data_IF_149943710343
#
_entry.id   IF_149943710343
#
_cell.length_a   1.000
_cell.length_b   1.000
_cell.length_c   1.000
_cell.angle_alpha   90.00
_cell.angle_beta   90.00
_cell.angle_gamma   90.00
#
_symmetry.space_group_name_H-M   'P 1'
#
loop_
_entity.id
_entity.type
_entity.pdbx_description
1 polymer ?
#
# COMPACT_ATOMS: atom_id res chain seq x y z
N UNK A 1 9.53 -7.23 5.18
CA UNK A 1 8.94 -6.14 4.31
C UNK A 1 10.09 -4.60 4.72
N UNK A 2 10.46 -4.25 3.49
CA UNK A 2 10.53 -2.57 3.50
C UNK A 2 9.56 -1.70 2.92
N UNK A 3 9.23 -0.50 3.92
CA UNK A 3 8.62 0.60 3.15
C UNK A 3 9.34 1.51 2.87
N UNK A 4 9.51 2.49 1.62
CA UNK A 4 9.97 3.79 1.70
C UNK A 4 9.02 4.96 2.31
N UNK A 5 9.68 5.56 2.77
CA UNK A 5 8.84 6.34 3.64
C UNK A 5 9.54 7.77 4.13
N UNK A 6 10.57 7.84 3.29
CA UNK A 6 11.49 9.09 3.52
C UNK A 6 11.57 9.83 2.50
N UNK A 7 12.51 11.61 2.13
CA UNK A 7 12.81 11.82 1.49
C UNK A 7 14.02 11.48 0.19
N UNK A 8 14.39 11.88 -0.73
CA UNK A 8 15.16 10.99 -1.75
C UNK A 8 16.14 12.28 -2.18
N UNK A 9 16.68 12.70 -2.14
CA UNK A 9 17.94 13.51 -2.56
C UNK A 9 18.39 13.63 -3.82
N UNK A 10 18.38 14.71 -4.74
CA UNK A 10 18.89 15.09 -5.93
C UNK A 10 18.76 13.60 -6.81
N UNK A 11 19.82 13.75 -8.10
CA UNK A 11 19.23 13.04 -9.23
C UNK A 11 19.39 11.31 -9.17
N UNK A 12 19.64 10.53 -7.46
CA UNK A 12 19.78 9.68 -7.49
C UNK A 12 17.95 8.80 -6.66
N UNK A 13 17.49 9.82 -6.82
CA UNK A 13 15.84 9.61 -6.25
C UNK A 13 15.03 9.31 -6.76
N UNK A 14 13.78 7.95 -6.86
CA UNK A 14 12.96 7.38 -7.45
C UNK A 14 11.80 8.44 -7.00
N UNK A 15 10.71 7.91 -7.96
CA UNK A 15 9.44 8.55 -7.70
C UNK A 15 8.42 7.39 -6.38
N UNK A 16 9.24 6.76 -5.80
CA UNK A 16 9.06 5.24 -4.73
C UNK A 16 8.53 5.91 -3.50
N UNK A 17 7.72 6.95 -3.41
CA UNK A 17 6.82 7.13 -2.39
C UNK A 17 5.84 5.75 -1.82
N UNK A 18 5.98 5.42 -0.45
CA UNK A 18 5.52 4.63 -0.06
C UNK A 18 5.36 2.88 -0.83
N UNK A 19 6.55 2.98 -2.07
CA UNK A 19 7.03 1.89 -2.08
C UNK A 19 6.85 0.76 -1.01
N UNK A 20 6.89 -0.63 -1.76
CA UNK A 20 7.09 -1.95 -0.89
C UNK A 20 8.02 -2.87 -1.66
N UNK A 21 8.77 -3.34 -0.54
CA UNK A 21 9.75 -5.04 -1.00
C UNK A 21 9.27 -5.64 0.10
N UNK A 22 8.58 -6.79 -0.24
CA UNK A 22 8.26 -7.93 0.56
C UNK A 22 9.13 -9.20 0.19
N UNK A 23 9.99 -9.80 1.45
CA UNK A 23 10.25 -10.82 1.11
C UNK A 23 9.96 -12.03 1.88
N UNK A 24 9.83 -13.45 1.37
CA UNK A 24 9.59 -14.72 2.34
C UNK A 24 10.03 -15.40 1.35
N UNK A 25 10.03 -17.02 2.41
CA UNK A 25 10.74 -18.12 1.56
C UNK A 25 11.72 -17.89 0.93
N UNK A 26 12.61 -17.50 0.76
CA UNK A 26 14.05 -17.13 0.48
C UNK A 26 14.16 -16.01 -1.26
N UNK A 27 12.93 -15.40 -1.22
CA UNK A 27 12.93 -14.75 -2.00
C UNK A 27 11.85 -13.58 -2.26
N UNK A 28 12.09 -12.59 -3.21
CA UNK A 28 11.49 -11.15 -2.79
C UNK A 28 10.33 -11.40 -3.65
N UNK A 29 9.39 -11.13 -3.09
CA UNK A 29 7.57 -11.54 -3.27
C UNK A 29 7.39 -10.54 -4.08
N UNK A 30 7.92 -9.03 -3.70
CA UNK A 30 7.62 -7.91 -4.22
C UNK A 30 9.09 -7.08 -4.51
N UNK A 31 9.13 -7.31 -5.82
CA UNK A 31 10.42 -6.60 -5.96
C UNK A 31 10.65 -5.06 -6.70
N UNK A 32 11.63 -4.65 -6.30
CA UNK A 32 12.24 -2.95 -7.15
C UNK A 32 12.48 -3.42 -7.98
N UNK A 33 11.76 -2.42 -9.04
CA UNK A 33 13.22 -2.26 -10.20
C UNK A 33 14.30 -2.59 -10.12
N UNK A 34 14.54 -1.93 -9.43
CA UNK A 34 15.92 -1.50 -9.12
C UNK A 34 16.35 -0.07 -9.38
N UNK A 35 17.96 0.47 -9.07
CA UNK A 35 18.24 1.25 -9.80
C UNK A 35 18.36 2.08 -11.01
N UNK A 36 18.82 0.83 -12.44
CA UNK A 36 18.50 1.12 -13.35
C UNK A 36 20.35 1.46 -13.98
N UNK A 37 20.28 1.48 -15.09
CA UNK A 37 21.18 3.01 -15.85
C UNK A 37 21.17 4.27 -15.34
N UNK A 38 22.60 5.23 -15.36
CA UNK A 38 22.59 6.41 -15.35
C UNK A 38 22.63 6.67 -17.01
N UNK A 39 22.32 6.47 -17.45
CA UNK A 39 21.90 7.24 -19.14
C UNK A 39 20.65 7.46 -18.72
N UNK A 40 20.21 8.29 -19.30
CA UNK A 40 18.93 9.10 -19.58
C UNK A 40 18.32 8.61 -20.59
N UNK A 41 18.14 7.37 -20.88
CA UNK A 41 17.30 6.24 -21.70
C UNK A 41 15.73 6.25 -21.57
N UNK A 42 15.05 4.78 -21.88
CA UNK A 42 13.82 4.84 -21.84
C UNK A 42 13.49 4.40 -20.52
N UNK A 43 15.14 3.09 -20.26
CA UNK A 43 14.85 2.01 -19.14
C UNK A 43 14.71 2.94 -18.28
N UNK A 44 16.49 3.94 -18.11
CA UNK A 44 16.24 4.79 -16.78
C UNK A 44 14.82 5.55 -16.49
N UNK A 45 14.55 6.14 -17.47
CA UNK A 45 13.04 7.03 -17.28
C UNK A 45 11.58 5.87 -17.05
N UNK A 46 11.65 5.01 -17.23
CA UNK A 46 11.34 3.99 -16.17
C UNK A 46 11.24 3.83 -15.13
N UNK A 47 12.67 3.12 -14.80
CA UNK A 47 13.18 2.53 -13.38
C UNK A 47 12.99 3.46 -12.59
N UNK A 48 12.92 5.20 -12.66
CA UNK A 48 13.17 5.95 -11.81
C UNK A 48 11.10 6.83 -11.93
N UNK A 49 10.16 6.04 -12.33
CA UNK A 49 9.10 6.84 -12.26
C UNK A 49 8.56 5.95 -10.97
N UNK A 50 7.27 6.19 -10.95
CA UNK A 50 6.29 5.54 -9.91
C UNK A 50 6.07 4.34 -10.40
N UNK A 51 5.11 4.25 -11.75
CA UNK A 51 5.08 2.68 -12.03
C UNK A 51 6.38 1.71 -11.90
N UNK A 52 7.65 2.24 -11.61
CA UNK A 52 8.61 1.09 -11.77
C UNK A 52 8.29 0.63 -10.15
N UNK A 53 7.62 1.17 -9.02
CA UNK A 53 7.62 1.11 -7.87
C UNK A 53 6.42 0.03 -7.19
N UNK A 54 6.16 -0.24 -6.27
CA UNK A 54 5.22 -1.33 -5.60
C UNK A 54 4.51 -0.02 -5.05
N UNK A 55 3.81 1.03 -5.50
CA UNK A 55 3.04 1.95 -5.36
C UNK A 55 1.70 2.85 -6.27
N UNK A 56 1.45 3.66 -6.14
CA UNK A 56 0.43 3.90 -7.11
C UNK A 56 0.21 5.40 -7.54
N UNK A 57 0.33 4.97 -8.78
CA UNK A 57 0.43 6.25 -9.39
C UNK A 57 -0.93 6.84 -10.28
N UNK A 58 -1.44 8.44 -10.12
CA UNK A 58 -2.53 8.78 -10.28
C UNK A 58 -3.07 9.47 -11.59
N UNK A 59 -3.60 9.46 -11.92
CA UNK A 59 -3.76 9.95 -13.67
C UNK A 59 -2.50 9.88 -14.89
N UNK A 60 -1.72 9.09 -14.27
CA UNK A 60 -0.84 8.63 -15.44
C UNK A 60 0.29 9.14 -14.92
N UNK A 61 0.34 9.59 -13.83
CA UNK A 61 1.67 11.10 -13.58
C UNK A 61 2.63 10.53 -12.60
N UNK A 62 3.75 10.60 -12.26
CA UNK A 62 4.26 10.36 -11.35
C UNK A 62 4.03 11.22 -10.12
N UNK A 63 4.55 10.83 -8.90
CA UNK A 63 5.13 11.37 -7.50
C UNK A 63 5.42 12.92 -7.39
N UNK A 64 6.66 12.97 -8.43
CA UNK A 64 7.44 14.11 -8.42
C UNK A 64 7.30 14.48 -10.20
N UNK A 65 7.59 15.41 -10.09
CA UNK A 65 8.31 16.41 -11.21
C UNK A 65 9.49 16.18 -11.51
N UNK A 66 10.12 15.57 -12.09
CA UNK A 66 11.96 15.52 -12.45
C UNK A 66 12.46 16.66 -13.30
N UNK A 67 12.97 17.74 -12.50
CA UNK A 67 13.92 18.59 -13.62
C UNK A 67 14.95 18.22 -14.44
N UNK A 68 15.65 18.91 -15.30
CA UNK A 68 16.78 18.20 -16.34
C UNK A 68 18.12 18.70 -15.53
N UNK A 69 18.11 18.85 -14.57
CA UNK A 69 19.35 19.40 -13.50
C UNK A 69 19.12 18.20 -12.77
N UNK A 70 20.42 17.54 -12.00
CA UNK A 70 20.88 16.62 -11.20
C UNK A 70 20.76 17.05 -9.76
N UNK A 71 20.48 18.33 -9.68
CA UNK A 71 20.39 18.76 -8.30
C UNK A 71 18.92 19.02 -7.80
N UNK A 72 17.80 19.30 -8.61
CA UNK A 72 16.23 19.74 -8.78
C UNK A 72 15.77 18.61 -8.82
N UNK A 73 14.12 18.70 -8.30
CA UNK A 73 13.93 19.09 -6.89
C UNK A 73 14.15 17.69 -5.78
N UNK A 74 13.95 18.03 -4.67
CA UNK A 74 13.51 16.56 -4.06
C UNK A 74 12.98 15.97 -4.27
N UNK A 75 12.34 14.74 -4.48
CA UNK A 75 11.59 14.03 -3.94
C UNK A 75 10.19 13.89 -3.11
N UNK A 76 9.37 13.36 -3.44
CA UNK A 76 8.02 14.02 -2.79
C UNK A 76 8.61 13.42 -1.05
N UNK A 77 8.25 14.16 -0.23
CA UNK A 77 8.64 14.22 1.44
C UNK A 77 6.96 13.46 1.99
N UNK A 78 7.83 11.67 2.61
CA UNK A 78 6.63 11.36 2.98
C UNK A 78 6.62 11.70 4.60
N UNK A 79 5.29 11.62 5.24
CA UNK A 79 5.23 11.72 6.66
C UNK A 79 4.51 10.50 7.31
N UNK A 80 5.85 9.87 8.30
CA UNK A 80 5.20 8.67 8.66
C UNK A 80 4.26 8.98 10.05
N UNK A 81 2.86 8.38 10.00
CA UNK A 81 2.36 8.82 11.18
C UNK A 81 1.91 7.53 12.21
N UNK A 82 2.14 6.45 12.02
CA UNK A 82 2.50 5.03 13.24
C UNK A 82 3.22 4.23 12.59
N UNK A 83 4.06 4.14 13.07
CA UNK A 83 4.51 2.38 13.38
C UNK A 83 4.93 1.84 14.97
N UNK A 84 4.33 0.63 14.26
CA UNK A 84 3.97 -0.03 15.59
C UNK A 84 4.85 -1.70 15.13
N UNK A 85 5.24 -2.15 16.50
CA UNK A 85 5.66 -3.42 16.67
C UNK A 85 5.42 -4.39 17.86
N UNK A 86 4.44 -5.42 17.37
CA UNK A 86 4.02 -6.26 17.96
C UNK A 86 4.51 -7.50 18.21
N UNK A 87 4.02 -8.55 19.00
CA UNK A 87 4.07 -9.94 18.79
C UNK A 87 3.56 -10.91 17.94
N UNK A 88 2.50 -10.38 17.41
CA UNK A 88 1.71 -11.07 16.50
C UNK A 88 1.59 -10.39 15.11
N UNK A 89 1.64 -9.08 15.09
CA UNK A 89 1.76 -7.85 14.09
C UNK A 89 2.62 -6.59 14.16
N UNK A 90 2.88 -6.18 12.85
CA UNK A 90 3.23 -4.55 12.37
C UNK A 90 2.48 -4.28 12.18
N UNK A 91 2.99 -2.76 12.41
CA UNK A 91 1.43 -1.67 11.76
C UNK A 91 2.37 -0.69 11.47
N UNK A 92 2.38 -0.55 9.98
CA UNK A 92 3.04 1.29 9.83
C UNK A 92 1.82 2.22 9.29
N UNK A 93 1.86 3.51 8.72
CA UNK A 93 1.17 3.95 8.29
C UNK A 93 2.02 5.42 8.12
N UNK A 94 1.80 5.72 6.55
CA UNK A 94 2.01 7.09 6.13
C UNK A 94 1.56 7.78 5.07
N UNK A 95 2.19 8.93 4.50
CA UNK A 95 1.13 9.74 3.82
C UNK A 95 2.41 10.04 2.84
N UNK A 96 1.75 10.51 1.70
CA UNK A 96 2.68 10.94 0.94
C UNK A 96 1.99 12.67 0.12
N UNK A 97 2.85 13.55 -0.76
CA UNK A 97 1.95 14.68 -0.89
C UNK A 97 2.44 15.12 -2.27
N UNK A 98 2.63 14.33 -2.84
CA UNK A 98 2.98 13.92 -4.60
C UNK A 98 2.24 14.66 -5.43
N UNK A 99 0.97 14.49 -5.40
CA UNK A 99 0.12 15.07 -6.12
C UNK A 99 -0.85 15.95 -5.78
N UNK A 100 -0.46 16.66 -4.69
CA UNK A 100 -1.00 18.15 -3.91
C UNK A 100 -0.98 18.96 -5.19
N UNK A 101 -0.34 18.92 -6.39
CA UNK A 101 -0.05 19.56 -7.24
C UNK A 101 -1.08 20.18 -8.44
N UNK A 102 -1.84 19.16 -8.54
CA UNK A 102 -2.94 19.19 -8.82
C UNK A 102 -4.15 20.03 -8.65
N UNK A 103 -4.83 20.32 -9.82
CA UNK A 103 -6.05 21.60 -9.68
C UNK A 103 -6.97 20.59 -8.50
N UNK A 104 -7.58 19.99 -8.46
CA UNK A 104 -7.74 18.71 -8.05
C UNK A 104 -6.92 17.94 -6.89
N UNK A 105 -5.88 18.60 -5.54
CA UNK A 105 -5.02 18.13 -5.04
C UNK A 105 -5.51 16.08 -4.59
N UNK A 106 -4.40 15.56 -4.89
CA UNK A 106 -4.58 14.30 -4.03
C UNK A 106 -3.54 13.47 -3.29
N UNK A 107 -3.81 13.27 -2.06
CA UNK A 107 -3.56 13.14 -1.11
C UNK A 107 -3.29 11.17 -0.98
N UNK A 108 -2.13 10.89 -1.17
CA UNK A 108 -1.95 9.01 -1.01
C UNK A 108 -1.49 8.86 0.48
N UNK A 109 -2.10 7.61 1.30
CA UNK A 109 -1.67 7.03 2.43
C UNK A 109 -1.37 5.79 2.13
N UNK A 110 -0.63 5.01 2.70
CA UNK A 110 -0.59 3.63 2.82
C UNK A 110 -0.87 3.19 4.37
N UNK A 111 -1.35 2.28 4.71
CA UNK A 111 -1.36 1.43 5.90
C UNK A 111 -0.82 -0.17 5.49
N UNK A 112 0.20 -0.56 6.28
CA UNK A 112 0.76 -1.50 6.16
C UNK A 112 0.15 -2.39 7.87
N UNK A 113 -0.21 -3.23 7.51
CA UNK A 113 -1.00 -4.70 8.87
C UNK A 113 0.37 -5.56 8.00
N UNK A 114 1.36 -6.00 8.80
CA UNK A 114 2.15 -7.40 8.62
C UNK A 114 1.77 -8.52 9.71
N UNK A 115 0.61 -9.50 9.02
CA UNK A 115 0.00 -10.47 10.39
C UNK A 115 1.21 -11.46 10.39
N UNK A 116 2.01 -11.70 11.32
CA UNK A 116 3.49 -12.48 11.43
C UNK A 116 3.21 -13.76 10.75
N UNK A 117 3.92 -14.78 10.39
CA UNK A 117 4.06 -15.54 9.50
C UNK A 117 2.82 -16.11 8.95
N UNK A 118 2.25 -15.19 8.23
CA UNK A 118 0.85 -15.23 7.44
C UNK A 118 0.91 -14.20 5.96
N UNK A 119 0.90 -13.35 6.35
CA UNK A 119 0.73 -12.43 5.05
C UNK A 119 0.74 -10.29 5.39
N UNK A 120 0.85 -9.97 4.31
CA UNK A 120 0.81 -8.23 4.56
C UNK A 120 -0.98 -8.15 4.03
N UNK A 121 -1.46 -7.07 4.57
CA UNK A 121 -2.56 -6.28 4.56
C UNK A 121 -2.24 -5.02 4.11
N UNK A 122 -2.24 -4.34 2.97
CA UNK A 122 -2.02 -3.18 2.18
C UNK A 122 -3.34 -2.55 1.98
N UNK A 123 -3.38 -1.59 2.89
CA UNK A 123 -4.49 -0.57 2.34
C UNK A 123 -3.66 1.00 1.87
N UNK A 124 -4.41 1.49 1.02
CA UNK A 124 -4.08 2.52 0.29
C UNK A 124 -5.40 3.42 0.83
N UNK A 125 -5.45 4.91 0.42
CA UNK A 125 -6.28 5.63 1.34
C UNK A 125 -6.08 6.83 0.09
N UNK A 126 -6.92 7.38 -0.42
CA UNK A 126 -7.19 8.91 -0.88
C UNK A 126 -8.00 9.68 -0.77
N UNK A 127 -6.86 11.01 -0.18
CA UNK A 127 -8.17 12.07 -0.49
C UNK A 127 -7.77 13.28 -1.37
N UNK A 128 -9.47 13.55 -1.86
CA UNK A 128 -9.53 14.14 -3.03
C UNK A 128 -10.93 14.49 -3.22
N UNK A 129 -11.29 15.35 -4.22
CA UNK A 129 -12.65 15.47 -4.29
C UNK A 129 -13.61 15.42 -5.55
N UNK A 130 -12.49 15.61 -6.74
CA UNK A 130 -13.51 14.68 -7.48
C UNK A 130 -12.87 13.86 -8.58
N UNK A 131 -13.10 13.21 -9.61
CA UNK A 131 -12.70 11.86 -10.12
C UNK A 131 -11.24 11.60 -10.39
N UNK A 132 -10.87 10.70 -9.82
CA UNK A 132 -9.34 10.59 -10.05
C UNK A 132 -9.22 9.07 -10.44
N UNK A 133 -7.77 8.78 -11.58
CA UNK A 133 -7.55 7.33 -12.24
C UNK A 133 -6.50 6.78 -11.04
N UNK A 134 -6.53 5.96 -10.29
CA UNK A 134 -5.82 5.04 -9.47
C UNK A 134 -5.25 3.56 -9.53
N UNK A 135 -3.66 3.85 -10.15
CA UNK A 135 -3.29 2.69 -10.90
C UNK A 135 -2.42 1.85 -9.42
N UNK A 136 -2.46 1.01 -9.03
CA UNK A 136 -1.98 0.18 -8.32
C UNK A 136 -0.83 -0.91 -8.87
N UNK A 137 0.55 -0.72 -8.93
CA UNK A 137 1.75 -1.55 -9.40
C UNK A 137 1.92 -2.68 -8.29
N UNK A 138 2.33 -3.65 -8.42
CA UNK A 138 2.97 -4.55 -7.58
C UNK A 138 3.92 -5.36 -8.98
N UNK A 139 5.32 -5.28 -8.48
CA UNK A 139 6.41 -5.92 -9.43
C UNK A 139 6.42 -7.71 -8.82
N UNK A 140 6.38 -8.39 -9.30
CA UNK A 140 6.50 -9.90 -9.04
C UNK A 140 7.84 -10.02 -9.54
N UNK A 141 7.79 -11.59 -8.76
CA UNK A 141 9.42 -12.22 -9.03
C UNK A 141 9.56 -12.75 -10.82
N UNK A 142 10.86 -12.47 -10.95
CA UNK A 142 11.17 -12.82 -12.60
C UNK A 142 10.37 -14.01 -12.59
N UNK A 143 9.42 -14.09 -13.96
CA UNK A 143 9.06 -16.08 -14.14
C UNK A 143 7.37 -15.59 -14.37
N UNK A 144 7.04 -16.60 -14.29
CA UNK A 144 5.52 -16.64 -15.06
C UNK A 144 4.63 -16.13 -14.09
N UNK A 145 3.67 -15.44 -14.22
CA UNK A 145 1.91 -15.07 -13.38
C UNK A 145 1.20 -15.28 -13.90
N UNK A 146 -0.13 -15.46 -13.48
CA UNK A 146 -1.09 -15.74 -13.27
C UNK A 146 -2.33 -14.52 -13.05
N UNK A 147 -3.13 -14.39 -13.83
CA UNK A 147 -4.25 -13.29 -13.29
C UNK A 147 -5.26 -14.15 -13.32
N UNK A 148 -6.58 -14.08 -12.45
CA UNK A 148 -7.80 -14.53 -12.47
C UNK A 148 -8.50 -13.23 -12.29
N UNK A 149 -8.99 -12.56 -13.31
CA UNK A 149 -9.74 -11.52 -12.76
C UNK A 149 -11.18 -11.82 -12.36
N UNK A 150 -12.36 -12.77 -12.41
CA UNK A 150 -12.76 -13.33 -12.04
C UNK A 150 -13.19 -13.37 -10.72
N UNK A 151 -11.88 -13.54 -9.93
CA UNK A 151 -11.41 -13.61 -8.50
C UNK A 151 -10.65 -12.66 -7.57
N UNK A 152 -10.59 -11.55 -8.26
CA UNK A 152 -10.23 -10.25 -7.60
C UNK A 152 -8.73 -11.12 -7.88
N UNK A 153 -8.03 -11.46 -8.25
CA UNK A 153 -6.42 -12.89 -8.21
C UNK A 153 -5.52 -12.12 -9.02
N UNK A 154 -4.21 -12.28 -8.61
CA UNK A 154 -3.02 -12.09 -9.08
C UNK A 154 -1.85 -13.52 -8.62
N UNK A 155 -1.17 -14.31 -9.16
CA UNK A 155 0.02 -15.37 -8.16
C UNK A 155 0.75 -15.57 -9.23
N UNK A 156 2.32 -16.24 -8.79
CA UNK A 156 3.12 -16.42 -9.66
C UNK A 156 2.70 -17.96 -9.09
N UNK A 157 3.81 -18.67 -9.99
CA UNK A 157 4.02 -20.53 -9.89
C UNK A 157 5.40 -20.62 -10.36
N UNK A 158 6.25 -20.37 -9.60
CA UNK A 158 7.32 -21.02 -9.15
C UNK A 158 7.61 -22.28 -8.19
N UNK A 159 8.53 -23.25 -8.15
CA UNK A 159 8.58 -24.63 -7.81
C UNK A 159 9.48 -24.19 -6.49
N UNK A 160 9.38 -23.14 -5.62
CA UNK A 160 9.58 -22.54 -4.36
C UNK A 160 9.00 -22.09 -3.59
N UNK A 161 9.20 -20.57 -4.05
CA UNK A 161 7.91 -19.90 -2.99
C UNK A 161 7.54 -18.85 -4.17
N UNK A 162 6.37 -18.37 -3.79
CA UNK A 162 5.28 -17.65 -4.54
C UNK A 162 4.05 -16.54 -3.83
N UNK A 163 3.87 -16.15 -4.78
CA UNK A 163 2.98 -14.75 -3.61
C UNK A 163 1.58 -14.95 -4.49
N UNK A 164 0.37 -14.55 -3.65
CA UNK A 164 -0.55 -14.68 -4.02
C UNK A 164 -1.61 -13.31 -3.88
N UNK A 165 -2.18 -12.54 -4.55
CA UNK A 165 -2.43 -11.13 -4.37
C UNK A 165 -4.33 -11.28 -4.68
N UNK A 166 -4.78 -11.09 -3.56
CA UNK A 166 -6.12 -10.83 -3.16
C UNK A 166 -6.22 -9.57 -3.57
N UNK A 167 -7.33 -8.83 -4.04
CA UNK A 167 -8.14 -7.80 -4.51
C UNK A 167 -9.78 -7.64 -3.95
N UNK A 168 -10.11 -7.15 -2.76
CA UNK A 168 -11.47 -7.53 -2.73
C UNK A 168 -12.29 -6.74 -3.37
N UNK A 169 -13.69 -7.03 -3.47
CA UNK A 169 -14.60 -6.58 -4.85
C UNK A 169 -14.79 -4.86 -4.18
N UNK A 170 -14.68 -4.16 -4.69
CA UNK A 170 -15.23 -2.77 -4.68
C UNK A 170 -16.47 -2.11 -5.49
N UNK A 171 -17.75 -1.76 -4.69
CA UNK A 171 -18.55 -0.80 -4.90
C UNK A 171 -18.12 -0.07 -5.91
N UNK A 172 -18.44 0.23 -7.07
CA UNK A 172 -18.98 1.43 -7.71
C UNK A 172 -17.47 1.85 -8.89
N UNK A 173 -16.54 1.05 -8.62
CA UNK A 173 -15.66 1.52 -9.21
C UNK A 173 -15.10 1.25 -10.64
N UNK A 174 -14.98 1.35 -11.79
CA UNK A 174 -14.48 0.71 -12.73
C UNK A 174 -12.84 0.17 -12.18
N UNK A 175 -12.73 -1.05 -12.15
CA UNK A 175 -12.05 -2.09 -11.70
C UNK A 175 -11.27 -2.42 -13.12
N UNK A 176 -9.99 -2.59 -13.00
CA UNK A 176 -9.61 -3.19 -13.89
C UNK A 176 -8.51 -4.08 -13.88
N UNK A 177 -7.91 -5.33 -13.58
CA UNK A 177 -6.57 -6.35 -12.73
C UNK A 177 -6.02 -6.40 -14.42
N UNK A 178 -5.01 -6.30 -14.49
CA UNK A 178 -4.05 -7.02 -15.71
C UNK A 178 -2.67 -7.31 -15.35
N UNK A 179 -1.29 -8.22 -16.30
CA UNK A 179 -0.33 -8.57 -15.84
C UNK A 179 -0.03 -7.53 -17.22
N UNK A 180 1.17 -6.67 -16.88
CA UNK A 180 2.42 -6.35 -17.99
C UNK A 180 3.44 -6.69 -17.54
N UNK A 181 4.30 -6.53 -18.32
CA UNK A 181 5.92 -6.46 -18.35
C UNK A 181 6.38 -5.31 -17.74
N UNK A 182 7.15 -5.70 -16.66
CA UNK A 182 7.98 -4.81 -15.82
C UNK A 182 9.55 -4.76 -16.60
N UNK A 183 10.45 -3.61 -15.40
CA UNK A 183 11.67 -4.13 -15.93
C UNK A 183 12.82 -3.98 -14.30
N UNK A 184 13.40 -5.54 -14.28
CA UNK A 184 14.22 -5.26 -12.70
C UNK A 184 15.66 -5.49 -12.95
N UNK A 185 16.41 -4.50 -12.96
CA UNK A 185 16.99 -3.99 -12.93
C UNK A 185 18.69 -4.99 -12.04
N UNK A 186 18.89 -6.35 -12.61
CA UNK A 186 20.15 -6.88 -11.27
C UNK A 186 21.49 -7.09 -12.07
N UNK A 187 22.45 -6.63 -11.81
CA UNK A 187 23.53 -7.07 -11.83
C UNK A 187 24.39 -6.52 -13.13
N UNK A 188 23.69 -5.49 -13.16
CA UNK A 188 24.36 -4.66 -14.48
C UNK A 188 23.51 -4.46 -15.69
N UNK A 189 22.21 -5.85 -15.58
CA UNK A 189 21.67 -5.82 -16.29
C UNK A 189 20.01 -5.70 -15.87
N UNK A 190 19.02 -6.02 -17.18
CA UNK A 190 17.95 -5.29 -17.16
C UNK A 190 16.74 -6.66 -17.54
N UNK A 191 16.31 -7.50 -16.61
CA UNK A 191 15.16 -8.61 -16.83
C UNK A 191 13.84 -8.12 -16.36
N UNK A 192 13.15 -9.07 -17.53
CA UNK A 192 11.45 -8.75 -17.81
C UNK A 192 10.68 -9.43 -16.45
N UNK A 193 9.95 -9.12 -15.70
CA UNK A 193 9.02 -9.40 -14.42
C UNK A 193 7.78 -9.30 -14.83
N UNK A 194 7.09 -10.06 -14.16
CA UNK A 194 5.61 -9.44 -14.56
C UNK A 194 5.18 -8.61 -13.65
N UNK A 195 4.28 -7.51 -14.04
CA UNK A 195 3.75 -6.56 -13.03
C UNK A 195 2.31 -6.41 -12.74
N UNK A 196 1.39 -6.70 -11.84
CA UNK A 196 0.13 -6.94 -11.56
C UNK A 196 -0.10 -5.60 -11.72
N UNK A 197 -1.02 -4.84 -12.55
CA UNK A 197 -1.64 -3.53 -12.69
C UNK A 197 -2.83 -3.54 -12.29
N UNK A 198 -3.84 -3.02 -10.53
CA UNK A 198 -4.78 -2.84 -11.23
C UNK A 198 -5.25 -1.28 -10.99
N UNK A 199 -6.32 -0.70 -11.60
CA UNK A 199 -6.96 0.22 -12.10
C UNK A 199 -8.27 0.43 -11.46
N UNK A 200 -8.26 1.71 -11.14
CA UNK A 200 -9.25 2.19 -10.58
C UNK A 200 -9.85 3.20 -10.93
N UNK A 201 -10.90 4.26 -11.32
CA UNK A 201 -11.61 5.72 -11.59
C UNK A 201 -12.67 5.57 -10.15
N UNK A 202 -12.42 6.71 -9.39
CA UNK A 202 -13.07 6.90 -8.33
C UNK A 202 -13.02 8.34 -8.30
N UNK A 203 -14.04 8.61 -7.69
CA UNK A 203 -14.82 10.16 -7.33
C UNK A 203 -14.67 10.11 -5.93
N UNK A 204 -13.77 11.35 -5.48
CA UNK A 204 -13.31 11.68 -4.20
C UNK A 204 -12.63 11.21 -3.68
N UNK A 205 -13.14 10.78 -2.25
CA UNK A 205 -12.21 9.81 -1.34
C UNK A 205 -12.31 8.73 -1.96
N UNK A 206 -11.06 7.66 -1.21
CA UNK A 206 -11.34 6.28 -1.91
C UNK A 206 -10.66 5.72 -0.82
N UNK A 207 -10.52 3.89 -1.01
CA UNK A 207 -10.06 3.24 -0.39
C UNK A 207 -10.08 1.97 -1.02
N UNK A 208 -8.30 1.19 -0.76
CA UNK A 208 -8.16 0.19 -1.56
C UNK A 208 -7.60 -0.87 -0.95
N UNK A 209 -7.90 -1.41 -0.82
CA UNK A 209 -6.89 -2.97 0.52
C UNK A 209 -6.69 -3.91 -0.72
N UNK A 210 -5.32 -4.56 -0.44
CA UNK A 210 -4.85 -5.74 -1.23
C UNK A 210 -4.11 -6.57 -0.24
N UNK A 211 -4.60 -8.04 -0.52
CA UNK A 211 -3.64 -8.86 0.46
C UNK A 211 -2.46 -9.49 -0.17
N UNK A 212 -1.91 -9.50 0.26
CA UNK A 212 -0.49 -10.24 0.00
C UNK A 212 0.28 -11.41 0.85
N UNK A 213 -0.05 -12.30 -0.02
CA UNK A 213 0.05 -14.04 0.70
C UNK A 213 1.13 -14.84 0.43
N UNK A 214 2.10 -15.33 1.03
CA UNK A 214 3.74 -15.76 0.73
C UNK A 214 2.85 -17.05 0.27
N UNK A 215 3.52 -17.93 -0.17
CA UNK A 215 3.31 -19.10 0.06
C UNK A 215 3.81 -20.01 -0.63
N UNK A 216 4.49 -21.78 -0.34
CA UNK A 216 5.38 -22.66 -1.00
C UNK A 216 4.58 -22.77 -2.55
N UNK A 217 5.09 -24.44 -2.67
CA UNK A 217 3.93 -24.81 -4.29
C UNK A 217 2.92 -25.02 -4.48
N UNK A 218 1.61 -25.25 -2.63
CA UNK A 218 0.50 -25.15 -3.00
C UNK A 218 -0.21 -23.76 -2.70
N UNK A 219 -0.74 -23.67 -3.74
CA UNK A 219 -1.66 -21.99 -3.69
C UNK A 219 -2.63 -21.91 -2.45
N UNK A 220 -2.89 -21.55 -1.48
CA UNK A 220 -3.64 -21.48 -0.42
C UNK A 220 -5.30 -20.96 -0.89
N UNK A 221 -6.29 -21.29 0.11
CA UNK A 221 -7.23 -21.01 -0.43
C UNK A 221 -7.74 -19.81 1.09
N UNK A 222 -8.02 -18.60 0.12
CA UNK A 222 -7.98 -17.38 1.23
C UNK A 222 -9.27 -17.02 0.90
N UNK A 223 -10.10 -16.76 1.46
CA UNK A 223 -10.96 -15.67 1.66
C UNK A 223 -10.96 -14.40 2.32
N UNK A 224 -11.59 -13.17 1.53
CA UNK A 224 -11.62 -11.96 2.41
C UNK A 224 -12.83 -11.45 2.23
N UNK A 225 -13.86 -10.78 3.52
CA UNK A 225 -15.11 -10.10 3.51
C UNK A 225 -14.83 -9.18 4.55
N UNK A 226 -15.94 -8.14 4.44
CA UNK A 226 -16.23 -6.66 5.04
C UNK A 226 -17.09 -7.55 6.04
N UNK A 227 -16.65 -6.58 7.23
CA UNK A 227 -16.93 -6.14 8.37
C UNK A 227 -17.94 -5.44 8.78
N UNK A 228 -19.23 -5.50 9.49
CA UNK A 228 -19.64 -4.35 9.93
C UNK A 228 -18.65 -3.39 11.22
N UNK A 229 -18.61 -2.28 11.48
CA UNK A 229 -17.90 -2.16 12.52
C UNK A 229 -18.18 -0.75 12.59
N UNK A 230 -18.69 -0.38 14.25
CA UNK A 230 -19.34 1.00 14.74
C UNK A 230 -18.70 1.74 15.68
N UNK A 231 -19.04 3.08 15.23
CA UNK A 231 -18.12 3.87 16.78
C UNK A 231 -19.31 4.63 16.90
N UNK A 232 -19.93 4.53 18.37
CA UNK A 232 -20.97 4.91 19.32
C UNK A 232 -21.91 4.40 18.70
N UNK A 233 -22.16 3.80 17.90
CA UNK A 233 -23.64 2.97 17.24
C UNK A 233 -23.73 3.12 16.14
N UNK A 234 -22.75 4.19 15.60
CA UNK A 234 -22.76 4.62 13.84
C UNK A 234 -22.02 3.63 12.93
N UNK A 235 -22.61 3.16 12.28
CA UNK A 235 -21.93 2.21 11.08
C UNK A 235 -20.66 2.88 10.70
N UNK A 236 -19.76 2.57 10.67
CA UNK A 236 -18.90 3.21 9.82
C UNK A 236 -18.28 3.24 8.40
N UNK A 237 -18.13 4.19 7.07
CA UNK A 237 -18.20 3.64 5.93
C UNK A 237 -16.83 2.36 5.77
N UNK A 238 -16.66 2.25 4.82
CA UNK A 238 -15.06 1.60 4.50
C UNK A 238 -14.26 2.89 4.78
N UNK A 239 -14.46 3.74 4.11
CA UNK A 239 -13.67 5.02 4.08
C UNK A 239 -13.22 5.60 5.41
N UNK A 240 -13.96 5.18 6.88
CA UNK A 240 -13.89 5.69 7.73
C UNK A 240 -13.16 4.73 8.38
N UNK A 241 -13.30 3.17 7.94
CA UNK A 241 -12.61 2.27 9.07
C UNK A 241 -12.76 0.95 7.63
N UNK A 242 -11.79 0.37 7.65
CA UNK A 242 -11.64 -0.69 6.81
C UNK A 242 -11.69 -2.08 8.03
N UNK A 243 -12.39 -2.69 7.92
CA UNK A 243 -12.62 -3.89 8.59
C UNK A 243 -13.23 -5.14 7.64
N UNK A 244 -12.16 -6.06 7.83
CA UNK A 244 -12.13 -7.18 7.09
C UNK A 244 -12.17 -8.78 8.14
N UNK A 245 -12.89 -9.45 7.61
CA UNK A 245 -12.56 -11.25 8.00
C UNK A 245 -11.27 -12.05 6.77
N UNK A 246 -10.62 -12.15 7.41
CA UNK A 246 -9.58 -12.67 6.15
C UNK A 246 -9.56 -14.32 7.19
N UNK A 247 -9.61 -15.30 5.90
CA UNK A 247 -9.76 -16.75 6.37
C UNK A 247 -8.95 -17.58 5.78
N UNK A 248 -7.94 -18.51 6.14
CA UNK A 248 -7.50 -19.46 5.24
C UNK A 248 -7.82 -20.93 6.13
N UNK A 249 -7.25 -22.64 5.49
CA UNK A 249 -7.68 -23.38 5.64
C UNK A 249 -8.49 -23.33 7.76
N UNK A 250 -7.53 -23.33 8.16
CA UNK A 250 -7.47 -23.70 9.84
C UNK A 250 -7.91 -22.49 10.87
N UNK A 251 -7.55 -21.16 10.18
CA UNK A 251 -7.42 -20.35 10.79
C UNK A 251 -8.12 -19.21 10.24
N UNK A 252 -8.55 -17.67 11.30
CA UNK A 252 -9.24 -16.73 10.88
C UNK A 252 -8.62 -15.42 11.59
N UNK A 253 -8.81 -14.35 11.07
CA UNK A 253 -8.22 -12.89 11.30
C UNK A 253 -9.13 -11.88 11.28
N UNK A 254 -9.28 -11.11 12.08
CA UNK A 254 -10.35 -9.88 11.88
C UNK A 254 -9.74 -8.89 12.57
N UNK A 255 -9.67 -7.74 11.16
CA UNK A 255 -8.63 -6.89 11.34
C UNK A 255 -10.13 -5.46 11.34
N UNK A 256 -9.50 -4.58 12.02
CA UNK A 256 -10.48 -3.35 11.71
C UNK A 256 -9.24 -1.99 11.74
N UNK A 257 -9.03 -1.45 11.14
CA UNK A 257 -8.22 -0.56 10.85
C UNK A 257 -8.99 1.20 10.55
N UNK A 258 -8.97 1.75 12.07
CA UNK A 258 -10.36 3.17 12.09
C UNK A 258 -8.80 4.28 11.39
N UNK A 259 -9.69 5.12 10.46
CA UNK A 259 -8.94 5.64 9.32
C UNK A 259 -8.58 7.57 9.62
N UNK A 260 -9.49 7.81 10.95
CA UNK A 260 -9.33 8.75 11.46
C UNK A 260 -8.46 9.36 12.46
N UNK A 261 -7.63 8.43 12.76
CA UNK A 261 -6.80 8.41 14.06
C UNK A 261 -5.33 8.65 13.71
N UNK A 262 -4.83 10.06 13.78
CA UNK A 262 -3.81 10.28 13.19
C UNK A 262 -3.27 11.07 14.45
N UNK A 263 -1.94 10.90 14.46
CA UNK A 263 -0.92 11.58 15.80
C UNK A 263 -0.34 12.37 15.48
N UNK A 264 -0.79 13.66 15.08
CA UNK A 264 0.57 15.01 14.52
C UNK A 264 1.37 15.29 15.27
N UNK A 265 2.42 14.34 15.77
CA UNK A 265 4.15 14.74 16.54
C UNK A 265 5.13 15.42 15.95
N UNK A 266 4.74 16.20 14.79
CA UNK A 266 5.44 17.18 14.05
C UNK A 266 5.06 17.95 12.94
N UNK A 267 5.08 19.14 12.76
CA UNK A 267 4.53 19.79 10.89
C UNK A 267 5.19 21.19 11.32
N UNK A 268 5.89 21.17 9.76
CA UNK A 268 6.45 22.46 9.81
C UNK A 268 5.45 23.44 9.22
N UNK A 269 5.79 25.06 9.92
CA UNK A 269 4.54 25.75 9.19
C UNK A 269 5.11 25.92 7.84
N UNK A 270 4.45 27.08 7.39
CA UNK A 270 4.19 27.72 5.81
C UNK A 270 5.71 27.96 5.62
N UNK A 271 6.54 28.85 6.87
CA UNK A 271 7.90 29.29 6.98
C UNK A 271 9.14 28.17 6.98
N UNK A 272 8.28 26.84 6.77
CA UNK A 272 9.76 25.96 7.46
C UNK A 272 10.00 25.77 8.91
N UNK A 273 9.80 26.23 9.86
CA UNK A 273 9.67 26.25 11.12
C UNK A 273 8.61 25.07 11.71
N UNK A 274 8.71 24.31 13.03
CA UNK A 274 8.42 22.92 13.53
C UNK A 274 7.22 24.05 14.55
N UNK A 275 6.31 23.10 14.00
CA UNK A 275 4.91 23.77 14.98
C UNK A 275 5.26 23.44 16.39
N UNK A 276 4.62 24.31 17.27
CA UNK A 276 4.58 23.46 18.62
C UNK A 276 3.63 22.57 18.78
N UNK A 277 4.16 21.15 19.11
CA UNK A 277 3.29 20.00 19.78
C UNK A 277 1.85 20.79 20.06
N UNK A 278 1.60 21.86 21.29
CA UNK A 278 0.80 22.50 21.97
C UNK A 278 -0.66 22.44 20.84
N UNK A 279 -0.19 22.64 19.27
CA UNK A 279 -0.84 23.54 18.45
C UNK A 279 -1.43 22.02 17.15
N UNK A 280 -0.61 20.84 17.37
CA UNK A 280 -0.77 19.65 16.79
C UNK A 280 -2.26 19.12 17.18
N UNK A 281 -3.50 18.56 16.12
CA UNK A 281 -3.98 17.40 16.56
C UNK A 281 -3.68 16.49 17.25
N UNK A 282 -3.34 15.98 18.74
CA UNK A 282 -2.98 14.51 19.28
C UNK A 282 -4.12 13.59 18.64
N UNK A 283 -4.02 12.80 18.88
CA UNK A 283 -4.48 11.13 18.33
C UNK A 283 -5.92 11.03 18.90
N UNK A 284 -6.90 11.71 17.59
CA UNK A 284 -8.37 11.40 18.49
C UNK A 284 -8.78 9.59 19.31
N UNK A 285 -8.76 10.28 21.13
CA UNK A 285 -9.63 9.05 21.64
C UNK A 285 -11.15 8.22 21.12
N UNK A 286 -10.61 6.98 20.37
CA UNK A 286 -11.52 6.23 20.27
C UNK A 286 -12.05 5.61 21.12
N UNK A 287 -13.73 6.50 21.50
CA UNK A 287 -14.05 5.60 22.68
C UNK A 287 -15.22 4.96 21.78
N UNK A 288 -15.56 3.75 22.46
CA UNK A 288 -16.65 2.85 21.56
C UNK A 288 -16.44 2.46 20.36
N UNK A 289 -15.17 1.94 19.74
CA UNK A 289 -15.17 1.30 18.73
C UNK A 289 -16.06 -0.38 18.71
N UNK A 290 -17.10 -0.03 18.15
CA UNK A 290 -17.37 -2.19 18.62
C UNK A 290 -17.29 -2.53 16.68
N UNK A 291 -16.67 -3.50 17.08
CA UNK A 291 -15.76 -4.39 16.19
C UNK A 291 -15.90 -5.95 16.82
N UNK A 292 -16.37 -7.02 15.76
CA UNK A 292 -15.99 -8.41 15.85
C UNK A 292 -16.49 -9.10 17.32
N UNK A 293 -17.70 -8.19 17.31
CA UNK A 293 -18.40 -8.49 18.99
C UNK A 293 -17.53 -8.13 20.44
N UNK A 294 -16.70 -7.19 20.03
CA UNK A 294 -15.56 -6.67 21.17
C UNK A 294 -16.06 -5.12 20.93
N UNK A 295 -15.26 -4.26 21.99
CA UNK A 295 -15.03 -3.10 22.03
C UNK A 295 -13.71 -2.84 22.62
N UNK A 296 -13.78 -1.65 21.52
CA UNK A 296 -12.21 -1.59 21.85
C UNK A 296 -11.91 0.38 21.28
N UNK A 297 -10.75 0.61 22.16
CA UNK A 297 -10.51 1.85 22.52
C UNK A 297 -8.86 2.15 21.46
N UNK A 298 -8.16 1.19 20.46
CA UNK A 298 -7.48 1.21 19.93
C UNK A 298 -8.13 1.56 18.22
N UNK A 299 -7.18 2.31 17.33
CA UNK A 299 -7.43 2.18 15.84
C UNK A 299 -6.90 1.20 15.05
N UNK A 300 -5.98 0.45 15.52
CA UNK A 300 -5.53 -1.02 14.88
C UNK A 300 -5.91 -1.62 15.97
N UNK A 301 -6.84 -3.42 15.46
CA UNK A 301 -7.29 -4.32 15.98
C UNK A 301 -7.35 -5.11 15.35
N UNK A 302 -6.54 -6.42 15.76
CA UNK A 302 -6.05 -7.55 14.93
C UNK A 302 -6.41 -8.68 16.16
N UNK A 303 -7.31 -9.00 15.88
CA UNK A 303 -7.99 -10.17 16.36
C UNK A 303 -7.49 -12.14 15.36
N UNK A 304 -6.90 -12.77 16.38
CA UNK A 304 -6.86 -14.22 15.78
C UNK A 304 -7.06 -15.06 15.92
N UNK A 305 -8.34 -15.77 15.39
CA UNK A 305 -8.10 -17.47 15.59
C UNK A 305 -8.15 -18.31 15.04
N UNK A 306 -7.67 -19.42 15.90
CA UNK A 306 -7.46 -20.48 15.55
C UNK A 306 -8.50 -21.68 15.48
N UNK A 307 -8.89 -22.28 14.31
CA UNK A 307 -10.08 -23.19 14.49
C UNK A 307 -9.81 -24.82 15.14
N UNK A 308 -9.82 -24.84 16.35
CA UNK A 308 -9.78 -26.17 16.40
C UNK A 308 -10.35 -27.12 15.91
N UNK A 309 -9.68 -28.11 15.37
CA UNK A 309 -10.40 -29.14 14.85
C UNK A 309 -10.83 -30.47 15.20
#
# INVERSE_FOLDING_TARGET
MAMRAGVGIGGHAHSDALSLILYAGGRELLADSGMGLFEWNKERKYAVSTRAHNTVVVDGQDQHVRGLHWNTPQTVACKIWDARHGKDYDYCFASHYGYTRYDDPVIHSRKVVFVKNRYWLIVDLFEAQEQHTYEQYFHLPIGDAVVQWDRGQVHTNHNDSNVLLLFPEQEQAEDQLTLESGLDFRQGQYYVNPVAKRSMSTAGRAVYETLVVPYGTVQPQIRISRMPVTLEGRELPALEATALRISGDNWSDEICLYHNSVDVNSYLDHTGNIVSQELLPGKSVLAGLEFAGGRHSDDVVVNHSVRQN
#
